data_IF_815136779438
#
_entry.id   IF_815136779438
#
_cell.length_a   1.000
_cell.length_b   1.000
_cell.length_c   1.000
_cell.angle_alpha   90.00
_cell.angle_beta   90.00
_cell.angle_gamma   90.00
#
_symmetry.space_group_name_H-M   'P 1'
#
loop_
_entity.id
_entity.type
_entity.pdbx_description
1 polymer ?
#
# COMPACT_ATOMS: atom_id res chain seq x y z
N UNK A 1 -12.24 8.75 8.63
CA UNK A 1 -10.66 8.99 7.57
C UNK A 1 -10.13 7.75 7.43
N UNK A 2 -10.75 7.14 6.49
CA UNK A 2 -9.66 5.49 6.03
C UNK A 2 -8.39 6.06 5.20
N UNK A 3 -7.48 6.11 6.35
CA UNK A 3 -5.92 5.80 6.13
C UNK A 3 -5.68 5.26 5.50
N UNK A 4 -5.94 4.72 4.29
CA UNK A 4 -5.45 4.01 3.38
C UNK A 4 -3.62 3.60 3.58
N UNK A 5 -3.63 2.81 3.65
CA UNK A 5 -1.58 1.81 4.12
C UNK A 5 -0.95 3.07 2.93
N UNK A 6 -1.57 3.17 1.37
CA UNK A 6 -1.25 3.83 0.66
C UNK A 6 -0.52 5.54 1.13
N UNK A 7 -1.35 6.22 2.29
CA UNK A 7 -1.29 7.22 2.13
C UNK A 7 -0.36 7.51 2.98
N UNK A 8 0.06 6.53 4.06
CA UNK A 8 0.88 6.07 4.84
C UNK A 8 2.07 5.87 4.12
N UNK A 9 2.59 5.40 3.64
CA UNK A 9 3.56 4.84 2.86
C UNK A 9 4.31 6.05 1.71
N UNK A 10 3.15 6.91 1.19
CA UNK A 10 3.36 8.25 0.79
C UNK A 10 4.23 9.20 1.41
N UNK A 11 3.42 9.33 3.06
CA UNK A 11 4.33 10.15 4.37
C UNK A 11 5.81 9.48 4.84
N UNK A 12 5.70 8.36 4.75
CA UNK A 12 7.26 7.28 4.96
C UNK A 12 8.43 7.76 4.05
N UNK A 13 7.73 7.85 2.66
CA UNK A 13 8.87 8.21 1.76
C UNK A 13 8.64 9.74 1.70
N UNK A 14 8.01 10.62 2.29
CA UNK A 14 8.23 11.74 2.12
C UNK A 14 7.57 12.40 0.92
N UNK A 15 6.86 11.60 -0.22
CA UNK A 15 6.26 12.03 -1.07
C UNK A 15 5.73 11.00 -2.26
N UNK A 16 4.48 11.06 -3.51
CA UNK A 16 4.21 10.02 -3.73
C UNK A 16 5.35 9.78 -5.05
N UNK A 17 5.95 11.16 -5.49
CA UNK A 17 7.06 10.71 -6.71
C UNK A 17 8.10 9.88 -5.69
N UNK A 18 8.63 10.06 -4.75
CA UNK A 18 9.73 9.20 -3.95
C UNK A 18 9.37 7.76 -3.77
N UNK A 19 7.95 7.50 -3.26
CA UNK A 19 7.14 6.52 -3.44
C UNK A 19 7.57 5.28 -4.75
N UNK A 20 7.27 6.31 -5.33
CA UNK A 20 6.87 5.58 -7.04
C UNK A 20 8.10 5.15 -7.66
N UNK A 21 9.58 6.28 -7.27
CA UNK A 21 10.32 5.53 -8.03
C UNK A 21 11.07 4.58 -6.88
N UNK A 22 10.70 4.45 -5.60
CA UNK A 22 11.18 3.57 -5.03
C UNK A 22 10.71 1.96 -5.16
N UNK A 23 9.45 1.89 -6.20
CA UNK A 23 8.93 0.86 -6.59
C UNK A 23 9.05 0.26 -7.98
N UNK A 24 9.68 1.38 -8.81
CA UNK A 24 9.85 1.53 -10.27
C UNK A 24 8.21 2.06 -11.22
N UNK A 25 7.37 2.67 -10.14
CA UNK A 25 6.45 3.17 -11.03
C UNK A 25 6.56 4.91 -11.55
N UNK A 26 5.31 5.03 -11.99
CA UNK A 26 4.88 6.58 -12.50
C UNK A 26 4.53 6.79 -11.01
N UNK A 27 5.05 8.46 -11.03
CA UNK A 27 3.50 9.13 -9.52
C UNK A 27 2.26 9.40 -10.18
N UNK A 28 2.09 9.07 -11.24
CA UNK A 28 0.84 9.23 -11.72
C UNK A 28 -0.21 7.73 -11.52
N UNK A 29 0.66 6.42 -11.52
CA UNK A 29 0.68 5.26 -10.99
C UNK A 29 0.19 5.37 -9.64
N UNK A 30 0.30 6.17 -9.08
CA UNK A 30 0.60 6.07 -7.26
C UNK A 30 -0.75 7.40 -7.23
N UNK A 31 -1.23 8.08 -8.11
CA UNK A 31 -2.36 9.22 -8.18
C UNK A 31 -3.12 8.14 -8.22
N UNK A 32 -3.44 7.27 -9.39
CA UNK A 32 -4.52 6.56 -9.70
C UNK A 32 -5.07 5.49 -8.91
N UNK A 33 -4.14 4.85 -7.86
CA UNK A 33 -4.83 4.12 -6.91
C UNK A 33 -5.11 4.95 -5.64
N UNK A 34 -4.72 6.31 -5.68
CA UNK A 34 -5.53 7.04 -4.87
C UNK A 34 -6.80 7.33 -5.07
N UNK A 35 -7.49 7.42 -6.48
CA UNK A 35 -8.09 8.38 -6.83
C UNK A 35 -9.07 6.78 -7.47
N UNK A 36 -8.62 5.42 -7.74
CA UNK A 36 -9.65 4.63 -7.67
C UNK A 36 -9.43 3.73 -6.41
N UNK A 37 -10.73 4.04 -5.65
CA UNK A 37 -10.85 3.86 -3.72
C UNK A 37 -11.49 2.63 -4.38
N UNK A 38 -12.10 1.96 -5.81
CA UNK A 38 -12.27 0.53 -5.77
C UNK A 38 -11.02 -0.41 -6.62
N UNK A 39 -9.99 -0.17 -7.08
CA UNK A 39 -9.26 -1.14 -7.88
C UNK A 39 -8.07 -1.10 -6.76
N UNK A 40 -7.56 -0.21 -5.67
CA UNK A 40 -6.74 -0.21 -5.23
C UNK A 40 -5.09 -0.35 -5.33
N UNK A 41 -4.13 -0.72 -5.14
CA UNK A 41 -2.54 -0.71 -5.35
C UNK A 41 -2.98 -2.29 -6.20
N UNK A 42 -2.19 -2.78 -7.05
CA UNK A 42 -1.94 -3.87 -7.94
C UNK A 42 -1.46 -4.90 -6.79
N UNK A 43 -1.35 -6.30 -6.82
CA UNK A 43 -1.10 -6.67 -5.78
C UNK A 43 0.71 -7.07 -5.54
N UNK A 44 1.04 -6.60 -7.26
CA UNK A 44 2.26 -7.21 -7.53
C UNK A 44 3.14 -6.07 -6.30
N UNK A 45 2.82 -4.29 -6.62
CA UNK A 45 3.72 -3.49 -5.77
C UNK A 45 3.31 -3.45 -4.31
N UNK A 46 2.12 -4.54 -3.62
CA UNK A 46 2.14 -4.48 -2.31
C UNK A 46 3.38 -5.00 -1.94
N UNK A 47 4.30 -5.87 -2.27
CA UNK A 47 5.05 -6.50 -1.73
C UNK A 47 6.48 -5.62 -1.78
N UNK A 48 6.56 -4.68 -2.75
CA UNK A 48 7.67 -3.51 -3.02
C UNK A 48 7.06 -2.48 -1.64
N UNK A 49 5.51 -1.90 -1.99
CA UNK A 49 5.65 -0.61 -0.80
C UNK A 49 5.84 -1.40 0.53
N UNK A 50 5.99 -2.70 0.80
CA UNK A 50 5.96 -3.24 1.76
C UNK A 50 7.31 -3.27 2.45
N UNK A 51 8.46 -3.88 1.33
CA UNK A 51 9.96 -3.42 1.69
C UNK A 51 10.34 -2.00 1.81
N UNK A 52 9.65 -1.43 0.94
CA UNK A 52 10.60 -0.03 1.12
C UNK A 52 9.99 0.84 2.46
N UNK A 53 8.52 0.57 2.71
CA UNK A 53 8.22 1.91 3.65
C UNK A 53 7.27 1.06 4.90
N UNK A 54 7.78 -0.12 5.29
CA UNK A 54 7.53 -0.85 5.89
C UNK A 54 6.06 -1.04 6.42
N UNK A 55 4.95 -0.69 5.77
CA UNK A 55 3.39 -0.33 5.73
C UNK A 55 3.46 -2.04 5.06
N UNK A 56 2.09 -2.42 6.65
CA UNK A 56 2.12 -4.04 6.08
C UNK A 56 1.07 -4.47 5.35
N UNK A 57 1.45 -5.36 4.36
CA UNK A 57 0.15 -5.77 3.23
C UNK A 57 -1.12 -5.85 3.83
N UNK A 58 -1.56 -6.01 4.76
CA UNK A 58 -3.10 -5.96 4.57
C UNK A 58 -3.42 -4.49 5.24
N UNK A 59 -2.80 -3.31 5.47
CA UNK A 59 -3.28 -1.91 5.08
C UNK A 59 -3.33 -1.17 4.01
N UNK A 60 -2.53 -2.30 2.87
CA UNK A 60 -2.63 -1.29 1.89
C UNK A 60 -3.63 -2.15 0.29
N UNK A 61 -3.90 -3.62 1.16
CA UNK A 61 -4.66 -4.25 0.12
C UNK A 61 -5.41 -5.61 1.25
N UNK A 62 -6.32 -4.90 1.93
CA UNK A 62 -7.17 -5.89 3.00
C UNK A 62 -7.89 -6.90 1.95
N UNK A 63 -8.32 -6.97 1.06
CA UNK A 63 -8.96 -7.66 -0.02
C UNK A 63 -8.30 -8.71 -0.38
N UNK A 64 -7.08 -8.48 -0.60
CA UNK A 64 -6.32 -9.71 -0.55
C UNK A 64 -5.31 -10.46 0.24
N UNK A 65 -4.93 -9.28 1.38
CA UNK A 65 -4.12 -9.70 2.41
C UNK A 65 -5.07 -9.14 3.61
N UNK A 66 -6.24 -10.65 4.14
CA UNK A 66 -6.62 -10.39 5.34
C UNK A 66 -5.24 -10.03 6.39
N UNK A 67 -6.20 -9.44 7.54
CA UNK A 67 -4.96 -9.05 8.73
C UNK A 67 -5.26 -10.53 9.13
N UNK A 68 -3.84 -11.54 9.61
CA UNK A 68 -4.09 -12.47 10.81
C UNK A 68 -5.24 -12.63 11.52
N UNK A 69 -5.96 -13.22 10.76
CA UNK A 69 -7.00 -13.51 12.51
C UNK A 69 -6.36 -14.10 13.71
N UNK A 70 -6.45 -13.48 15.00
CA UNK A 70 -5.71 -13.78 15.78
C UNK A 70 -6.21 -15.33 16.20
N UNK A 71 -5.37 -16.81 15.56
CA UNK A 71 -6.44 -18.17 15.80
C UNK A 71 -6.14 -18.25 17.58
N UNK A 72 -7.47 -18.14 17.91
CA UNK A 72 -7.35 -18.77 18.84
C UNK A 72 -7.11 -19.77 19.41
N UNK A 73 -5.61 -19.92 20.16
CA UNK A 73 -5.04 -21.33 20.16
C UNK A 73 -6.36 -22.46 20.81
N UNK A 74 -6.20 -23.12 20.36
CA UNK A 74 -6.73 -24.55 20.68
C UNK A 74 -6.17 -25.59 21.68
#
# INVERSE_FOLDING_TARGET
>A
MDTSGLLKAIEIKGSQAALAESIGVSQQTISNWLKKTKAGIAAEYVLPIERETGVPRHELRPDIYPPPQPMEAA
#
